data_IF_692318051703
#
_entry.id   IF_692318051703
#
_cell.length_a   1.000
_cell.length_b   1.000
_cell.length_c   1.000
_cell.angle_alpha   90.00
_cell.angle_beta   90.00
_cell.angle_gamma   90.00
#
_symmetry.space_group_name_H-M   'P 1'
#
loop_
_entity.id
_entity.type
_entity.pdbx_description
1 polymer ?
#
# COMPACT_ATOMS: atom_id res chain seq x y z
N UNK A 1 -4.05 -21.83 -18.48
CA UNK A 1 -3.86 -21.24 -17.18
C UNK A 1 -5.52 -21.68 -15.99
N UNK A 2 -5.42 -21.92 -15.36
CA UNK A 2 -6.50 -22.42 -14.28
C UNK A 2 -7.64 -21.33 -14.32
N UNK A 3 -8.27 -20.58 -14.81
CA UNK A 3 -9.78 -20.11 -14.14
C UNK A 3 -10.64 -20.75 -13.09
N UNK A 4 -9.99 -20.50 -12.05
CA UNK A 4 -11.25 -20.87 -10.95
C UNK A 4 -12.69 -20.30 -11.39
N UNK A 5 -13.10 -19.13 -12.02
CA UNK A 5 -14.89 -19.39 -12.36
C UNK A 5 -14.85 -20.46 -13.07
N UNK A 6 -14.13 -21.30 -13.55
CA UNK A 6 -14.54 -22.73 -14.33
C UNK A 6 -13.96 -23.70 -14.00
N UNK A 7 -13.42 -23.59 -12.55
CA UNK A 7 -13.07 -24.88 -12.31
C UNK A 7 -13.54 -26.04 -11.81
N UNK A 8 -15.09 -26.28 -11.76
CA UNK A 8 -16.15 -27.41 -12.54
C UNK A 8 -15.55 -27.83 -14.03
N UNK A 9 -15.56 -27.09 -14.70
CA UNK A 9 -15.46 -28.00 -16.05
C UNK A 9 -14.06 -28.88 -16.10
N UNK A 10 -12.93 -28.60 -15.21
CA UNK A 10 -12.00 -29.87 -15.21
C UNK A 10 -12.47 -31.41 -15.17
N UNK A 11 -13.76 -30.91 -14.16
CA UNK A 11 -14.54 -32.61 -13.26
C UNK A 11 -15.31 -32.81 -14.23
N UNK A 12 -15.98 -32.26 -15.26
CA UNK A 12 -17.16 -32.54 -16.08
C UNK A 12 -17.17 -34.09 -16.02
N UNK A 13 -16.49 -34.92 -16.38
CA UNK A 13 -15.90 -36.37 -16.78
C UNK A 13 -15.87 -37.20 -15.56
N UNK A 14 -15.97 -36.58 -14.05
CA UNK A 14 -15.60 -37.33 -12.94
C UNK A 14 -16.78 -38.09 -12.58
N UNK A 15 -16.48 -38.96 -11.28
CA UNK A 15 -17.63 -39.47 -10.58
C UNK A 15 -18.37 -38.21 -9.49
N UNK A 16 -17.68 -37.15 -9.75
CA UNK A 16 -18.87 -36.06 -9.34
C UNK A 16 -19.95 -35.85 -9.47
N UNK A 17 -20.86 -35.90 -9.28
CA UNK A 17 -22.23 -35.13 -9.99
C UNK A 17 -22.50 -33.73 -9.94
N UNK A 18 -22.75 -33.62 -11.17
CA UNK A 18 -22.81 -31.86 -11.87
C UNK A 18 -23.48 -31.08 -10.17
N UNK A 19 -24.45 -31.64 -10.03
CA UNK A 19 -25.17 -30.32 -9.01
C UNK A 19 -24.71 -30.02 -7.94
N UNK A 20 -23.59 -30.93 -7.44
CA UNK A 20 -22.30 -31.19 -6.54
C UNK A 20 -21.48 -29.98 -6.85
N UNK A 21 -20.92 -30.27 -7.91
CA UNK A 21 -19.59 -29.26 -8.99
C UNK A 21 -20.33 -28.04 -8.93
N UNK A 22 -21.97 -27.83 -9.31
CA UNK A 22 -22.23 -26.33 -9.63
C UNK A 22 -22.47 -25.95 -8.35
N UNK A 23 -22.62 -26.67 -7.20
CA UNK A 23 -23.32 -25.78 -5.89
C UNK A 23 -21.78 -25.61 -5.23
N UNK A 24 -20.76 -26.20 -5.46
CA UNK A 24 -19.18 -25.45 -5.20
C UNK A 24 -18.66 -24.36 -5.93
N UNK A 25 -18.97 -24.17 -7.43
CA UNK A 25 -18.81 -22.89 -7.75
C UNK A 25 -19.64 -21.86 -6.98
N UNK A 26 -20.82 -22.14 -7.24
CA UNK A 26 -21.62 -21.14 -6.50
C UNK A 26 -20.67 -20.69 -5.06
N UNK A 27 -20.61 -21.32 -4.50
CA UNK A 27 -20.22 -21.51 -3.08
C UNK A 27 -18.79 -20.17 -3.22
N UNK A 28 -18.00 -21.19 -4.02
CA UNK A 28 -16.01 -20.54 -4.42
C UNK A 28 -16.63 -19.00 -4.97
N UNK A 29 -17.50 -18.48 -5.82
CA UNK A 29 -17.79 -17.32 -7.07
C UNK A 29 -18.40 -16.36 -5.32
N UNK A 30 -19.42 -16.82 -4.44
CA UNK A 30 -19.20 -15.93 -3.72
C UNK A 30 -18.04 -15.04 -2.74
N UNK A 31 -17.32 -16.24 -2.42
CA UNK A 31 -16.35 -16.28 -1.34
C UNK A 31 -15.18 -14.87 -2.52
N UNK A 32 -15.05 -15.26 -4.09
CA UNK A 32 -14.37 -14.07 -4.53
C UNK A 32 -15.24 -13.14 -4.92
N UNK A 33 -16.35 -12.81 -4.69
CA UNK A 33 -17.37 -11.86 -5.32
C UNK A 33 -16.69 -10.35 -4.54
N UNK A 34 -16.72 -10.64 -3.64
CA UNK A 34 -15.31 -9.14 -2.59
C UNK A 34 -14.77 -8.82 -3.56
N UNK A 35 -13.98 -9.34 -3.61
CA UNK A 35 -12.36 -9.29 -4.07
C UNK A 35 -12.27 -8.88 -5.68
N UNK A 36 -13.48 -9.03 -6.15
CA UNK A 36 -13.76 -8.99 -7.27
C UNK A 36 -14.12 -7.42 -7.30
N UNK A 37 -15.04 -7.16 -6.58
CA UNK A 37 -15.61 -5.83 -6.50
C UNK A 37 -14.10 -4.63 -5.91
N UNK A 38 -13.82 -5.24 -5.22
CA UNK A 38 -12.50 -4.17 -4.74
C UNK A 38 -11.73 -3.54 -6.34
N UNK A 39 -11.57 -4.93 -7.37
CA UNK A 39 -10.45 -4.23 -8.05
C UNK A 39 -11.21 -3.66 -8.90
N UNK A 40 -12.56 -3.98 -9.33
CA UNK A 40 -13.50 -2.98 -10.36
C UNK A 40 -13.80 -1.73 -9.92
N UNK A 41 -14.14 -1.42 -8.20
CA UNK A 41 -14.68 -0.51 -7.53
C UNK A 41 -13.53 0.50 -6.98
N UNK A 42 -12.37 0.03 -6.44
CA UNK A 42 -11.02 0.37 -5.76
C UNK A 42 -11.41 1.23 -4.94
N UNK A 43 -12.74 0.84 -4.07
CA UNK A 43 -12.95 1.57 -2.87
C UNK A 43 -13.30 0.02 -1.66
N UNK A 44 -13.07 0.89 -0.42
CA UNK A 44 -13.37 0.56 0.90
C UNK A 44 -14.45 -0.60 0.76
N UNK A 45 -14.49 -1.47 1.12
CA UNK A 45 -15.72 -2.72 0.82
C UNK A 45 -16.92 -2.05 1.97
N UNK A 46 -18.79 -1.91 2.17
CA UNK A 46 -19.31 -1.44 2.76
C UNK A 46 -19.32 -2.41 3.99
N UNK A 47 -19.38 -4.13 3.68
CA UNK A 47 -19.18 -5.18 4.67
C UNK A 47 -17.92 -5.70 4.17
N UNK A 48 -17.50 -6.10 6.06
CA UNK A 48 -15.96 -6.24 6.37
C UNK A 48 -16.18 -7.44 5.73
N UNK A 49 -15.07 -7.92 5.08
CA UNK A 49 -14.35 -9.27 4.73
C UNK A 49 -14.09 -10.19 5.52
N UNK A 50 -13.94 -11.27 5.57
CA UNK A 50 -13.39 -12.47 6.51
C UNK A 50 -11.98 -12.47 6.43
N UNK A 51 -11.23 -12.72 7.43
CA UNK A 51 -9.91 -12.63 7.57
C UNK A 51 -9.00 -14.03 6.25
N UNK A 52 -9.99 -14.64 6.04
CA UNK A 52 -9.94 -16.01 4.90
C UNK A 52 -9.69 -15.12 3.53
N UNK A 53 -10.78 -13.90 3.15
CA UNK A 53 -10.69 -13.57 2.15
C UNK A 53 -9.30 -12.58 1.90
N UNK A 54 -9.31 -11.86 2.83
CA UNK A 54 -8.21 -10.96 3.02
C UNK A 54 -6.92 -11.50 2.67
N UNK A 55 -6.49 -12.89 3.52
CA UNK A 55 -5.26 -14.03 3.55
C UNK A 55 -5.57 -14.31 2.08
N UNK A 56 -6.17 -14.71 1.37
CA UNK A 56 -6.23 -15.31 0.55
C UNK A 56 -6.05 -14.46 -0.69
N UNK A 57 -6.16 -13.15 -0.71
CA UNK A 57 -6.03 -11.83 -1.67
C UNK A 57 -4.30 -11.74 -1.20
N UNK A 58 -3.78 -11.67 -0.28
CA UNK A 58 -2.68 -10.79 0.19
C UNK A 58 -1.87 -12.49 -0.51
N UNK A 59 -2.23 -13.71 0.23
CA UNK A 59 -1.16 -14.82 -0.74
C UNK A 59 -1.21 -14.84 -2.36
N UNK A 60 -2.73 -14.36 -3.01
CA UNK A 60 -2.63 -14.59 -4.21
C UNK A 60 -1.21 -13.25 -4.97
N UNK A 61 -1.42 -12.16 -4.22
CA UNK A 61 -0.56 -11.20 -4.83
C UNK A 61 0.64 -11.65 -4.71
N UNK A 62 1.00 -11.86 -3.31
CA UNK A 62 2.46 -12.40 -3.14
C UNK A 62 3.14 -13.49 -3.70
N UNK A 63 2.73 -14.42 -4.26
CA UNK A 63 2.78 -15.29 -5.30
C UNK A 63 3.20 -14.84 -6.77
N UNK A 64 3.32 -13.56 -6.95
CA UNK A 64 3.20 -12.91 -8.33
C UNK A 64 4.25 -12.35 -8.29
N UNK A 65 5.15 -12.13 -7.00
CA UNK A 65 6.55 -11.45 -6.57
C UNK A 65 7.40 -12.31 -7.52
N UNK A 66 8.89 -11.68 -8.01
CA UNK A 66 9.76 -12.62 -8.38
C UNK A 66 10.47 -13.88 -7.43
N UNK A 67 11.03 -13.60 -6.52
CA UNK A 67 11.27 -14.40 -5.45
C UNK A 67 10.17 -15.54 -5.10
N UNK A 68 9.33 -15.68 -5.81
CA UNK A 68 8.25 -16.96 -6.06
C UNK A 68 8.28 -18.20 -7.21
N UNK A 69 9.72 -17.20 -7.98
CA UNK A 69 9.27 -17.68 -9.07
C UNK A 69 10.80 -18.77 -9.01
N UNK A 70 10.26 -20.23 -9.03
CA UNK A 70 11.02 -21.32 -9.31
C UNK A 70 12.22 -21.65 -10.05
N UNK A 71 11.88 -21.33 -10.79
CA UNK A 71 12.90 -21.21 -12.58
C UNK A 71 14.25 -20.11 -12.49
N UNK A 72 13.67 -18.96 -11.15
CA UNK A 72 14.51 -17.75 -11.74
C UNK A 72 16.27 -17.90 -11.23
N UNK A 73 17.11 -17.29 -11.59
CA UNK A 73 18.52 -18.03 -11.10
C UNK A 73 19.01 -16.95 -10.02
N UNK A 74 18.21 -15.84 -9.77
CA UNK A 74 18.72 -15.07 -8.61
C UNK A 74 19.91 -14.64 -8.58
N UNK A 75 20.52 -14.16 -9.49
CA UNK A 75 22.24 -13.85 -9.23
C UNK A 75 22.35 -12.79 -8.59
N UNK A 76 21.53 -12.11 -8.36
CA UNK A 76 21.48 -10.04 -7.66
C UNK A 76 22.00 -10.20 -5.85
N UNK A 77 22.02 -8.90 -5.25
CA UNK A 77 22.10 -8.96 -4.20
C UNK A 77 21.38 -8.20 -3.52
N UNK A 78 19.80 -8.32 -4.51
CA UNK A 78 18.48 -7.64 -3.65
C UNK A 78 17.75 -8.52 -4.18
N UNK A 79 17.70 -10.05 -3.79
CA UNK A 79 16.78 -11.12 -4.48
C UNK A 79 15.71 -11.23 -3.64
N UNK A 80 15.59 -10.96 -2.86
CA UNK A 80 14.48 -11.25 -0.89
C UNK A 80 14.43 -12.84 -0.51
N UNK A 81 15.83 -12.91 -0.89
CA UNK A 81 15.74 -14.53 0.01
C UNK A 81 16.06 -14.20 1.31
N UNK A 82 14.60 -15.12 2.45
CA UNK A 82 14.32 -15.32 3.01
C UNK A 82 15.16 -16.58 4.38
N UNK A 83 16.27 -16.08 5.79
CA UNK A 83 16.25 -17.10 6.41
C UNK A 83 15.32 -17.49 7.04
N UNK A 84 14.06 -17.23 7.35
CA UNK A 84 13.38 -17.54 8.70
C UNK A 84 11.84 -17.92 7.54
N UNK A 85 10.80 -18.51 7.82
CA UNK A 85 9.47 -18.74 7.72
C UNK A 85 8.54 -17.75 8.24
N UNK A 86 9.19 -17.08 9.82
CA UNK A 86 8.23 -16.17 10.28
C UNK A 86 8.61 -14.81 9.53
N UNK A 87 9.39 -14.73 8.74
CA UNK A 87 9.38 -13.28 8.15
C UNK A 87 7.91 -13.39 6.80
N UNK A 88 7.81 -14.60 6.12
CA UNK A 88 6.29 -14.71 5.25
C UNK A 88 5.51 -14.34 6.24
N UNK A 89 5.30 -14.22 7.58
CA UNK A 89 4.29 -14.02 8.34
C UNK A 89 3.48 -12.89 8.62
N UNK A 90 4.69 -12.02 8.74
CA UNK A 90 5.18 -10.33 9.13
C UNK A 90 5.38 -10.00 8.16
N UNK A 91 5.10 -10.11 6.82
CA UNK A 91 5.51 -9.30 5.16
C UNK A 91 3.92 -9.65 4.60
N UNK A 92 3.06 -10.98 5.04
CA UNK A 92 2.21 -11.33 4.01
C UNK A 92 2.51 -12.01 3.03
N UNK A 93 4.01 -12.52 2.85
CA UNK A 93 4.45 -13.01 1.47
C UNK A 93 5.59 -11.83 0.84
N UNK A 94 5.15 -10.74 0.91
CA UNK A 94 5.55 -9.69 0.51
C UNK A 94 7.25 -9.20 0.89
N UNK A 95 8.07 -10.32 0.12
CA UNK A 95 9.75 -10.23 0.76
C UNK A 95 10.34 -8.53 -0.17
N UNK A 96 9.47 -7.98 -1.34
CA UNK A 96 10.73 -7.47 -1.85
C UNK A 96 10.17 -5.77 -0.80
N UNK A 97 9.42 -6.01 -0.90
CA UNK A 97 9.03 -4.50 0.04
C UNK A 97 7.74 -4.16 -1.05
N UNK A 98 7.70 -2.24 -1.36
CA UNK A 98 7.09 -1.88 -2.20
C UNK A 98 7.89 -0.54 -2.34
N UNK A 99 7.63 -0.21 -3.92
CA UNK A 99 8.09 0.76 -4.56
C UNK A 99 10.19 0.73 -5.14
N UNK A 100 10.49 1.77 -5.62
CA UNK A 100 12.00 1.63 -6.45
C UNK A 100 12.81 2.47 -5.56
N UNK A 101 13.96 2.88 -5.23
CA UNK A 101 14.94 3.46 -4.84
C UNK A 101 14.21 4.39 -5.66
N UNK A 102 14.20 5.79 -4.21
CA UNK A 102 14.05 6.82 -4.62
C UNK A 102 12.66 7.02 -4.89
N UNK A 103 11.90 6.25 -4.98
CA UNK A 103 10.12 6.68 -5.50
C UNK A 103 9.33 5.61 -5.16
N UNK A 104 8.66 6.01 -4.37
CA UNK A 104 7.63 4.56 -3.39
C UNK A 104 6.31 4.62 -4.08
N UNK A 105 6.28 5.22 -5.11
CA UNK A 105 4.59 5.22 -5.73
C UNK A 105 5.29 4.24 -7.02
N UNK A 106 6.36 4.04 -7.72
CA UNK A 106 6.84 3.44 -8.90
C UNK A 106 6.53 2.10 -8.78
N UNK A 107 6.25 1.74 -9.36
CA UNK A 107 6.08 -0.45 -9.63
C UNK A 107 6.98 -0.67 -9.22
N UNK A 108 7.20 -1.60 -8.84
CA UNK A 108 8.61 -2.87 -8.61
C UNK A 108 8.63 -3.82 -9.54
N UNK A 109 9.48 -3.81 -11.01
CA UNK A 109 9.32 -4.92 -11.25
C UNK A 109 10.09 -6.55 -11.08
N UNK A 110 10.34 -6.56 -9.66
CA UNK A 110 10.80 -7.89 -8.62
C UNK A 110 9.91 -7.63 -8.11
N UNK A 111 8.67 -7.28 -8.03
CA UNK A 111 7.25 -6.80 -6.98
C UNK A 111 6.48 -6.97 -7.63
N UNK A 112 5.96 -7.37 -8.72
CA UNK A 112 4.27 -7.08 -9.39
C UNK A 112 3.15 -7.36 -8.10
N UNK A 113 3.03 -8.24 -7.62
CA UNK A 113 1.79 -8.72 -6.74
C UNK A 113 2.28 -7.18 -5.61
N UNK A 114 3.37 -7.08 -5.06
CA UNK A 114 3.78 -5.78 -4.59
C UNK A 114 3.24 -4.59 -4.31
N UNK A 115 3.31 -4.55 -6.09
CA UNK A 115 2.91 -3.05 -6.73
C UNK A 115 1.40 -3.24 -6.57
N UNK A 116 0.78 -4.10 -6.96
CA UNK A 116 -0.30 -3.86 -6.75
C UNK A 116 -1.22 -3.94 -5.61
N UNK A 117 -0.76 -4.59 -4.50
CA UNK A 117 -1.19 -4.74 -3.29
C UNK A 117 -0.78 -2.90 -3.05
N UNK A 118 0.13 -2.44 -3.16
CA UNK A 118 0.33 -1.36 -2.92
C UNK A 118 -0.40 -0.16 -3.25
N UNK A 119 -0.99 -0.18 -4.82
CA UNK A 119 -1.82 0.73 -5.41
C UNK A 119 -3.21 0.35 -4.79
N UNK A 120 -3.67 -0.62 -4.57
CA UNK A 120 -5.02 -0.93 -3.87
C UNK A 120 -4.77 -0.22 -2.39
N UNK A 121 -3.92 -0.34 -1.93
CA UNK A 121 -3.92 0.17 -0.27
C UNK A 121 -4.01 2.02 -0.27
N UNK A 122 -3.41 2.81 -1.48
CA UNK A 122 -3.38 4.00 -1.68
C UNK A 122 -4.51 4.58 -2.13
N UNK A 123 -5.67 3.06 -3.34
CA UNK A 123 -6.87 3.70 -3.80
C UNK A 123 -7.63 3.90 -2.40
N UNK A 124 -7.85 2.68 -1.77
CA UNK A 124 -8.29 2.65 0.01
C UNK A 124 -7.96 3.84 0.47
N UNK A 125 -7.02 4.33 1.08
CA UNK A 125 -6.78 5.27 1.44
C UNK A 125 -7.62 6.77 1.01
N UNK A 126 -7.19 6.38 -0.16
CA UNK A 126 -8.39 7.66 -0.79
C UNK A 126 -9.34 8.02 -0.17
N UNK A 127 -9.87 6.62 -1.16
CA UNK A 127 -11.44 6.57 -0.46
C UNK A 127 -12.00 7.14 0.90
N UNK A 128 -11.43 6.66 2.12
CA UNK A 128 -11.43 6.54 3.40
C UNK A 128 -11.71 8.24 3.31
N UNK A 129 -10.31 9.03 2.87
CA UNK A 129 -10.14 10.44 3.09
C UNK A 129 -10.98 10.97 2.47
N UNK A 130 -11.89 10.45 1.37
CA UNK A 130 -13.22 11.00 0.40
C UNK A 130 -14.38 10.96 1.76
N UNK A 131 -14.23 10.06 2.03
CA UNK A 131 -15.69 9.84 3.16
C UNK A 131 -15.85 10.52 4.40
N UNK A 132 -14.53 10.82 5.02
CA UNK A 132 -14.25 11.39 6.25
C UNK A 132 -14.19 13.11 6.15
N UNK A 133 -14.75 13.64 4.79
CA UNK A 133 -14.94 14.75 4.78
C UNK A 133 -13.72 15.30 3.47
N UNK A 134 -13.12 15.03 2.93
CA UNK A 134 -12.20 15.46 2.04
C UNK A 134 -12.98 15.21 0.44
N UNK A 135 -13.98 15.03 0.23
CA UNK A 135 -14.70 15.10 -1.28
C UNK A 135 -14.01 15.20 -2.16
N UNK A 136 -13.47 16.34 -2.62
CA UNK A 136 -12.40 17.04 -3.76
C UNK A 136 -10.33 16.08 -3.75
N UNK A 137 -10.78 15.21 -2.84
CA UNK A 137 -8.85 14.75 -3.07
C UNK A 137 -8.78 13.93 -4.13
N UNK A 138 -7.52 14.17 -4.71
CA UNK A 138 -7.45 13.12 -6.12
C UNK A 138 -6.52 12.31 -5.91
N UNK A 139 -5.45 12.36 -5.19
CA UNK A 139 -4.18 10.72 -4.60
C UNK A 139 -4.16 11.21 -3.59
N UNK A 140 -4.11 9.68 -2.89
CA UNK A 140 -3.41 9.20 -1.29
C UNK A 140 -2.28 8.17 -1.64
N UNK A 141 -1.37 8.53 -0.67
CA UNK A 141 -0.10 7.87 -0.41
C UNK A 141 -0.33 6.67 1.14
N UNK A 142 0.23 5.51 1.33
CA UNK A 142 0.56 5.13 2.56
C UNK A 142 1.51 5.09 2.55
N UNK A 143 2.49 5.74 3.68
CA UNK A 143 3.84 5.96 3.73
C UNK A 143 4.55 5.06 4.54
N UNK A 144 5.35 4.13 4.74
CA UNK A 144 5.69 3.25 5.40
C UNK A 144 6.63 4.06 6.78
N UNK A 145 6.38 5.01 7.40
CA UNK A 145 6.49 5.38 8.46
C UNK A 145 5.96 6.55 9.08
N UNK A 146 6.30 6.98 10.00
CA UNK A 146 5.18 7.45 11.30
C UNK A 146 5.12 9.47 10.66
N UNK A 147 3.59 9.96 11.01
CA UNK A 147 3.08 10.89 10.86
C UNK A 147 4.58 12.12 11.02
N UNK A 148 5.27 12.05 11.69
CA UNK A 148 6.47 12.85 11.81
C UNK A 148 7.59 12.71 10.95
N UNK A 149 7.95 11.75 10.36
CA UNK A 149 8.79 11.60 9.28
C UNK A 149 7.82 11.41 8.04
N UNK A 150 6.55 11.37 7.78
CA UNK A 150 5.93 11.74 6.61
C UNK A 150 5.39 13.23 6.19
N UNK A 151 5.67 14.03 7.62
CA UNK A 151 6.01 15.08 7.34
C UNK A 151 7.15 15.75 6.95
N UNK A 152 8.27 15.22 7.44
CA UNK A 152 9.70 15.34 6.71
C UNK A 152 10.06 15.55 5.37
N UNK A 153 9.16 14.09 4.69
CA UNK A 153 8.66 13.61 3.57
C UNK A 153 8.10 14.86 2.69
N UNK A 154 7.00 15.29 2.96
CA UNK A 154 6.54 16.25 2.82
C UNK A 154 7.04 17.69 2.33
N UNK A 155 8.01 18.28 3.55
CA UNK A 155 8.80 19.13 3.59
C UNK A 155 9.79 19.38 2.77
N UNK A 156 10.31 18.06 2.31
CA UNK A 156 11.45 17.78 1.65
C UNK A 156 10.85 18.11 0.22
N UNK A 157 9.86 17.42 -0.16
CA UNK A 157 9.07 17.73 -1.61
C UNK A 157 8.70 19.47 -1.69
N UNK A 158 8.00 20.05 -0.70
CA UNK A 158 8.15 20.83 -0.90
C UNK A 158 9.80 22.51 -0.93
N UNK A 159 10.62 21.54 -1.09
CA UNK A 159 11.84 22.32 -0.76
C UNK A 159 12.07 22.67 -2.61
N UNK A 160 11.73 23.68 -2.73
CA UNK A 160 12.76 24.19 -4.08
C UNK A 160 13.48 23.41 -4.47
N UNK A 161 13.84 23.45 -5.69
CA UNK A 161 14.89 22.85 -6.41
C UNK A 161 16.00 24.37 -6.14
N UNK A 162 17.13 23.82 -5.52
CA UNK A 162 18.00 24.62 -6.16
C UNK A 162 18.47 26.13 -6.74
N UNK A 163 17.62 27.02 -6.66
CA UNK A 163 17.93 28.57 -7.12
C UNK A 163 18.70 28.66 -5.67
N UNK A 164 20.10 28.77 -6.26
CA UNK A 164 21.51 29.31 -5.47
C UNK A 164 21.18 30.96 -5.28
N UNK A 165 20.56 31.63 -5.54
CA UNK A 165 20.09 32.78 -5.09
C UNK A 165 19.55 33.14 -3.60
N UNK A 166 18.65 32.52 -3.28
CA UNK A 166 17.67 31.96 -1.92
C UNK A 166 18.38 31.56 -1.19
N UNK A 167 19.59 30.55 -1.73
CA UNK A 167 20.38 29.15 -0.59
C UNK A 167 20.96 29.93 0.85
N UNK A 168 21.26 31.31 1.01
CA UNK A 168 21.67 31.97 1.88
C UNK A 168 20.79 31.99 3.18
N UNK A 169 19.36 31.97 3.42
CA UNK A 169 18.50 31.99 4.50
C UNK A 169 17.70 30.40 4.48
N UNK A 170 17.61 29.81 5.76
CA UNK A 170 17.53 28.75 6.37
C UNK A 170 15.58 29.49 5.69
N UNK A 171 15.03 28.55 5.22
CA UNK A 171 13.56 28.41 5.13
C UNK A 171 12.85 28.46 6.10
N UNK A 172 11.88 29.18 6.30
CA UNK A 172 11.05 29.09 7.29
C UNK A 172 9.76 28.37 7.72
N UNK A 173 9.41 27.50 8.30
CA UNK A 173 7.88 26.92 8.42
C UNK A 173 7.36 27.37 9.53
N UNK A 174 6.26 28.45 9.31
CA UNK A 174 5.44 28.59 9.92
C UNK A 174 4.35 27.92 10.73
N UNK A 175 4.10 27.47 12.32
CA UNK A 175 3.57 26.64 13.03
C UNK A 175 2.74 27.63 14.10
N UNK A 176 1.51 27.38 14.10
CA UNK A 176 0.64 27.54 14.98
C UNK A 176 0.95 26.85 15.94
N UNK A 177 1.22 27.23 17.43
CA UNK A 177 1.44 26.75 18.28
C UNK A 177 0.85 25.40 18.99
N UNK A 178 1.35 24.62 18.73
CA UNK A 178 1.19 23.53 19.21
C UNK A 178 2.32 22.54 19.72
N UNK A 179 2.56 22.39 21.29
CA UNK A 179 3.66 21.58 21.76
C UNK A 179 3.71 20.23 22.01
N UNK A 180 4.12 19.80 20.47
CA UNK A 180 4.32 18.60 19.93
C UNK A 180 6.00 17.99 19.62
N UNK A 181 6.49 17.20 20.14
CA UNK A 181 8.19 17.06 20.03
C UNK A 181 8.23 16.36 18.39
N UNK A 182 7.58 15.82 18.29
CA UNK A 182 7.68 14.80 16.90
C UNK A 182 7.82 16.21 15.76
N UNK A 183 6.36 17.05 15.74
CA UNK A 183 6.02 17.99 14.52
C UNK A 183 7.66 18.73 14.95
N UNK A 184 7.87 19.41 16.14
CA UNK A 184 9.30 19.75 15.69
C UNK A 184 10.73 19.58 15.10
N UNK A 185 10.53 18.01 15.71
CA UNK A 185 11.54 17.35 15.33
C UNK A 185 11.90 17.08 13.72
N UNK A 186 10.46 16.62 12.77
CA UNK A 186 10.06 16.40 11.61
C UNK A 186 10.89 17.51 11.05
N UNK A 187 10.64 18.75 11.54
CA UNK A 187 11.36 19.91 10.53
C UNK A 187 12.59 20.40 10.41
N UNK A 188 12.87 20.21 11.70
CA UNK A 188 14.47 20.24 12.31
C UNK A 188 15.20 19.39 11.24
N UNK A 189 14.69 17.93 11.02
CA UNK A 189 15.33 16.76 10.47
C UNK A 189 15.72 17.30 9.00
N UNK A 190 14.63 18.48 8.93
CA UNK A 190 14.59 18.66 6.81
C UNK A 190 15.67 19.89 7.02
N UNK A 191 16.17 20.55 8.55
CA UNK A 191 17.58 21.57 8.39
C UNK A 191 16.54 22.54 8.01
N UNK A 192 15.25 23.23 8.19
CA UNK A 192 14.48 24.24 8.24
C UNK A 192 14.24 25.10 9.37
N UNK A 193 14.01 26.50 9.48
CA UNK A 193 13.92 26.66 10.71
C UNK A 193 12.40 26.86 11.22
N UNK A 194 11.92 26.81 12.11
CA UNK A 194 10.72 26.80 12.70
C UNK A 194 10.39 27.99 13.35
N UNK A 195 8.99 28.84 12.90
CA UNK A 195 8.61 29.96 13.43
C UNK A 195 6.97 29.44 14.52
N UNK A 196 7.24 29.34 15.49
CA UNK A 196 5.78 29.37 16.34
C UNK A 196 5.12 30.85 16.22
N UNK A 197 3.65 30.55 16.30
CA UNK A 197 2.63 31.42 15.64
C UNK A 197 2.14 31.75 16.80
N UNK A 198 1.87 32.20 18.25
CA UNK A 198 0.83 32.08 18.97
C UNK A 198 -0.24 32.29 18.97
N UNK A 199 -1.09 31.46 19.18
CA UNK A 199 -2.51 32.14 19.54
C UNK A 199 -2.84 33.12 20.45
N UNK A 200 -3.93 34.05 19.78
CA UNK A 200 -4.08 35.02 20.55
C UNK A 200 -6.09 34.71 21.19
N UNK A 201 -6.19 35.20 22.55
CA UNK A 201 -7.75 34.97 22.63
C UNK A 201 -8.35 36.24 22.37
N UNK A 202 -9.53 36.29 21.76
CA UNK A 202 -9.94 37.34 21.72
C UNK A 202 -11.50 37.31 22.33
N UNK A 203 -11.38 38.09 22.91
CA UNK A 203 -12.50 37.74 24.44
C UNK A 203 -12.59 39.89 24.64
#
# INVERSE_FOLDING_TARGET
>A
MVDFNKISEFFQNSSIPQNMLDRGQIVLNNFMKPIKTLFEQKSVPKEPWSDEQIEFLLRTLSNMDTDKDSNAARVGEREARIASKLHLQTSAGFCHGVGRSGFLTAPQPKAPGGSIMYEISNYLARDILRSYGLPNIKEAIVVPLCTGMSLSLTLGALRPDGDKKYSSRKKTVLIPQIDHKSLLKSIELMGLKTKIIKGKIFG
#
